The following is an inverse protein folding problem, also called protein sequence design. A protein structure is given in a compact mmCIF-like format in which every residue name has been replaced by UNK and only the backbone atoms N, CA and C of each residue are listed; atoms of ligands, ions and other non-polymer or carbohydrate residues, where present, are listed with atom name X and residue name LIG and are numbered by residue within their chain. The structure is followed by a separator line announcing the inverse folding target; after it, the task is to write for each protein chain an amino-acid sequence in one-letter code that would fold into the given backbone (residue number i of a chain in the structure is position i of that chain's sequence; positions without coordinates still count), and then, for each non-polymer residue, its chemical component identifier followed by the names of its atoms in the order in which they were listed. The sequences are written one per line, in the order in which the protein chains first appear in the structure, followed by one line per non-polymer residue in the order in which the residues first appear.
data_IF_087605963899
#
_entry.id   IF_087605963899
#
_cell.length_a   1.000
_cell.length_b   1.000
_cell.length_c   1.000
_cell.angle_alpha   90.00
_cell.angle_beta   90.00
_cell.angle_gamma   90.00
#
_symmetry.space_group_name_H-M   'P 1'
#
loop_
_entity.id
_entity.type
_entity.pdbx_description
1 polymer ?
#
# COMPACT_ATOMS: atom_id res chain seq x y z
N UNK A 1 -7.63 -24.60 6.68
CA UNK A 1 -7.11 -24.13 7.39
C UNK A 1 -5.28 -23.22 7.48
N UNK A 2 -4.70 -24.63 6.54
CA UNK A 2 -3.67 -23.92 6.04
C UNK A 2 -3.53 -23.89 4.85
N UNK A 3 -4.22 -24.54 3.90
CA UNK A 3 -4.23 -24.71 2.66
C UNK A 3 -5.33 -22.97 1.57
N UNK A 4 -6.32 -23.13 2.48
CA UNK A 4 -7.35 -21.90 2.64
C UNK A 4 -6.17 -20.86 2.22
N UNK A 5 -5.57 -20.16 3.01
CA UNK A 5 -4.65 -19.54 3.24
C UNK A 5 -3.34 -18.94 2.27
N UNK A 6 -2.86 -20.22 1.98
CA UNK A 6 -2.08 -20.10 0.95
C UNK A 6 -2.71 -19.85 -0.50
N UNK A 7 -3.66 -20.63 -1.16
CA UNK A 7 -5.03 -20.08 -1.84
C UNK A 7 -5.35 -18.48 -2.43
N UNK A 8 -6.02 -18.02 -1.10
CA UNK A 8 -5.63 -17.05 -0.89
C UNK A 8 -4.33 -15.67 -0.73
N UNK A 9 -3.34 -16.42 -0.34
CA UNK A 9 -1.73 -15.65 -0.36
C UNK A 9 -1.70 -15.23 -1.74
N UNK A 10 -1.55 -16.18 -2.70
CA UNK A 10 -1.45 -16.42 -4.04
C UNK A 10 -1.72 -15.42 -4.93
N UNK A 11 -3.40 -15.19 -4.65
CA UNK A 11 -3.90 -14.08 -4.99
C UNK A 11 -3.48 -12.54 -4.81
N UNK A 12 -3.00 -12.00 -3.86
CA UNK A 12 -3.00 -11.33 -2.82
C UNK A 12 -1.37 -11.09 -2.96
N UNK A 13 -0.56 -11.89 -2.84
CA UNK A 13 0.82 -11.39 -3.52
C UNK A 13 1.07 -10.21 -4.49
N UNK A 14 1.03 -10.49 -5.49
CA UNK A 14 1.10 -9.57 -6.37
C UNK A 14 0.61 -8.14 -6.37
N UNK A 15 0.23 -7.40 -5.44
CA UNK A 15 -0.17 -6.32 -4.76
C UNK A 15 0.41 -6.24 -3.34
N UNK A 16 1.22 -7.44 -2.52
CA UNK A 16 1.84 -6.98 -1.69
C UNK A 16 2.98 -6.08 -1.10
N UNK A 17 3.87 -6.71 -2.71
CA UNK A 17 5.16 -6.00 -2.85
C UNK A 17 5.07 -4.33 -3.13
N UNK A 18 3.61 -3.99 -3.60
CA UNK A 18 3.82 -2.25 -3.35
C UNK A 18 3.34 -1.33 -2.33
N UNK A 19 2.72 -2.58 -1.67
CA UNK A 19 2.14 -1.92 -0.03
C UNK A 19 3.81 -1.99 0.86
N UNK A 20 4.55 -2.81 0.49
CA UNK A 20 5.77 -2.90 1.46
C UNK A 20 6.98 -1.89 0.50
N UNK A 21 6.67 -1.32 -0.44
CA UNK A 21 7.68 -0.35 -1.38
C UNK A 21 6.69 1.27 -0.92
N UNK A 22 5.89 1.22 -0.53
CA UNK A 22 5.13 2.23 -0.10
C UNK A 22 5.60 2.60 1.44
N UNK A 23 5.02 1.32 2.09
CA UNK A 23 5.99 1.91 3.46
C UNK A 23 7.29 1.21 3.82
N UNK A 24 7.77 1.13 3.28
CA UNK A 24 9.27 1.11 3.73
C UNK A 24 10.39 1.67 2.97
N UNK A 25 9.65 2.59 1.73
CA UNK A 25 10.49 3.00 0.77
C UNK A 25 11.60 2.23 0.02
N UNK A 26 11.65 0.99 0.08
CA UNK A 26 12.60 0.22 -0.28
C UNK A 26 11.84 -1.14 -1.27
N UNK A 27 12.18 -1.52 -2.51
CA UNK A 27 11.86 -2.99 -2.71
C UNK A 27 12.43 -4.41 -2.16
N UNK A 28 11.92 -5.18 -2.52
CA UNK A 28 12.98 -6.79 -2.42
C UNK A 28 14.19 -7.08 -2.39
N UNK A 29 14.59 -6.07 -3.30
CA UNK A 29 16.23 -6.25 -2.87
C UNK A 29 17.18 -5.26 -2.12
N UNK A 30 15.98 -4.43 -0.95
CA UNK A 30 16.80 -3.26 -0.78
C UNK A 30 16.97 -1.97 -1.34
N UNK A 31 16.63 -2.22 -2.44
CA UNK A 31 16.98 -0.69 -3.18
C UNK A 31 15.95 0.17 -3.49
N UNK A 32 16.43 1.25 -2.79
CA UNK A 32 15.56 2.89 -2.75
C UNK A 32 14.48 2.93 -3.43
N UNK A 33 13.16 2.43 -3.70
CA UNK A 33 11.98 2.59 -4.34
C UNK A 33 11.03 3.73 -4.06
N UNK A 34 10.25 3.84 -4.98
CA UNK A 34 9.29 5.34 -4.72
C UNK A 34 7.94 4.40 -5.91
N UNK A 35 6.63 4.15 -5.64
CA UNK A 35 5.74 3.67 -6.52
C UNK A 35 5.11 5.04 -7.01
N UNK A 36 4.99 5.18 -8.66
CA UNK A 36 3.72 6.52 -8.74
C UNK A 36 2.19 5.55 -9.00
N UNK A 37 1.86 6.59 -9.63
CA UNK A 37 0.29 6.20 -9.74
C UNK A 37 0.38 4.90 -10.93
N UNK A 38 0.99 5.03 -12.17
CA UNK A 38 0.92 3.95 -12.98
C UNK A 38 1.35 2.93 -12.44
N UNK A 39 1.68 2.08 -11.78
CA UNK A 39 2.15 1.36 -10.79
C UNK A 39 0.85 1.23 -9.74
N UNK A 40 -0.03 1.52 -9.98
CA UNK A 40 -0.90 1.45 -9.26
C UNK A 40 -2.31 1.21 -10.37
N UNK A 41 -2.17 1.75 -10.94
CA UNK A 41 -3.24 1.35 -12.07
C UNK A 41 -2.94 -0.14 -12.52
N UNK A 42 -1.85 -0.77 -12.64
CA UNK A 42 -1.30 -1.99 -12.91
C UNK A 42 -2.36 -2.94 -11.66
N UNK A 43 -2.88 -2.58 -10.65
CA UNK A 43 -2.85 -3.51 -9.72
C UNK A 43 -4.69 -3.57 -9.80
N UNK A 44 -5.02 -1.95 -9.98
CA UNK A 44 -6.44 -1.66 -10.30
C UNK A 44 -7.11 -2.36 -11.37
N UNK A 45 -6.44 -2.48 -12.62
CA UNK A 45 -6.90 -3.18 -13.45
C UNK A 45 -6.80 -4.64 -13.85
N UNK A 46 -6.34 -5.59 -12.88
CA UNK A 46 -6.14 -7.04 -12.46
C UNK A 46 -7.80 -7.44 -12.20
N UNK A 47 -8.24 -8.46 -12.94
CA UNK A 47 -9.29 -8.66 -12.54
C UNK A 47 -9.99 -9.46 -11.46
N UNK A 48 -8.95 -10.72 -10.66
CA UNK A 48 -8.72 -11.22 -9.69
C UNK A 48 -8.71 -10.49 -7.93
N UNK A 49 -8.48 -9.08 -8.42
CA UNK A 49 -7.91 -8.15 -7.15
C UNK A 49 -9.69 -7.57 -6.41
N UNK A 50 -10.14 -7.86 -5.34
CA UNK A 50 -11.46 -7.18 -4.69
C UNK A 50 -11.44 -5.33 -4.82
N UNK A 51 -12.21 -4.98 -4.54
CA UNK A 51 -12.34 -3.60 -4.69
C UNK A 51 -11.78 -3.32 -3.04
N UNK A 52 -11.84 -3.98 -2.12
CA UNK A 52 -11.48 -3.46 -1.03
C UNK A 52 -9.86 -3.54 -0.71
N UNK A 53 -9.10 -4.25 -1.68
CA UNK A 53 -7.98 -4.59 -1.58
C UNK A 53 -7.59 -3.39 -2.33
N UNK A 54 -7.86 -2.66 -3.56
CA UNK A 54 -8.00 -1.85 -4.24
C UNK A 54 -8.26 -0.09 -3.27
N UNK A 55 -9.13 0.16 -2.60
CA UNK A 55 -9.02 0.94 -1.73
C UNK A 55 -8.24 0.81 -0.57
N UNK A 56 -7.67 -0.45 -0.19
CA UNK A 56 -6.61 0.08 0.80
C UNK A 56 -5.56 0.30 0.08
N UNK A 57 -5.37 -0.55 -1.03
CA UNK A 57 -4.10 0.24 -1.67
C UNK A 57 -3.64 1.60 -1.83
N UNK A 58 -5.24 2.33 -2.27
CA UNK A 58 -5.32 3.43 -2.53
C UNK A 58 -4.47 4.38 -1.30
N UNK A 59 -5.53 4.43 -0.17
CA UNK A 59 -5.34 5.19 0.98
C UNK A 59 -4.06 4.84 1.37
N UNK A 60 -3.56 3.76 1.31
CA UNK A 60 -1.48 3.71 1.90
C UNK A 60 -1.26 4.45 0.88
N UNK A 61 -1.44 4.74 -0.42
CA UNK A 61 -0.56 5.61 -1.14
C UNK A 61 -0.73 7.10 -0.75
N UNK A 62 -1.94 7.47 -0.29
CA UNK A 62 -2.19 8.63 -0.12
C UNK A 62 -1.65 9.39 1.26
N UNK A 63 -1.56 8.00 2.26
CA UNK A 63 -1.10 7.91 3.56
C UNK A 63 0.27 8.40 3.34
N UNK A 64 1.11 8.14 2.28
CA UNK A 64 2.47 8.07 2.51
C UNK A 64 3.12 9.71 1.50
N UNK A 65 1.59 10.52 1.43
CA UNK A 65 2.10 11.66 0.72
C UNK A 65 1.73 11.66 0.10
N UNK A 66 0.97 10.75 -1.37
CA UNK A 66 0.97 11.09 -2.17
C UNK A 66 -0.98 11.98 -2.77
N UNK A 67 -0.49 12.82 -3.64
CA UNK A 67 -1.54 13.65 -4.11
C UNK A 67 -2.13 13.83 -5.51
N UNK A 68 -3.23 12.79 -5.10
CA UNK A 68 -4.18 12.12 -6.74
C UNK A 68 -4.64 12.85 -7.18
N UNK A 69 -4.15 13.79 -8.47
CA UNK A 69 -4.72 15.18 -9.37
C UNK A 69 -5.58 14.77 -9.94
N UNK A 70 -6.82 15.64 -10.47
CA UNK A 70 -8.19 15.63 -11.22
C UNK A 70 -8.27 14.37 -11.83
N UNK A 71 -7.49 14.36 -13.00
CA UNK A 71 -7.40 13.42 -13.58
C UNK A 71 -6.63 11.76 -13.62
N UNK A 72 -6.49 11.72 -12.39
CA UNK A 72 -6.14 10.53 -12.16
C UNK A 72 -6.76 9.75 -11.36
N UNK A 73 -7.85 10.98 -10.48
CA UNK A 73 -9.42 10.56 -9.86
C UNK A 73 -10.27 10.29 -10.92
N UNK A 74 -10.31 11.04 -11.79
CA UNK A 74 -11.20 10.37 -13.34
C UNK A 74 -10.87 8.79 -13.48
N UNK A 75 -9.44 8.68 -14.09
CA UNK A 75 -8.84 7.46 -14.39
C UNK A 75 -9.47 6.15 -13.04
N UNK A 76 -9.42 6.89 -11.82
CA UNK A 76 -9.26 5.77 -10.96
C UNK A 76 -11.10 5.24 -10.91
N UNK A 77 -11.76 6.21 -11.35
CA UNK A 77 -13.40 6.10 -11.79
C UNK A 77 -13.65 4.73 -12.72
N UNK A 78 -12.68 4.88 -13.61
CA UNK A 78 -12.91 3.78 -14.81
C UNK A 78 -12.23 1.89 -14.14
N UNK A 79 -11.47 2.00 -13.31
CA UNK A 79 -11.62 0.89 -12.21
C UNK A 79 -12.02 0.49 -11.15
N UNK A 80 -13.71 1.38 -11.27
CA UNK A 80 -14.46 1.12 -10.43
C UNK A 80 -15.27 1.86 -8.80
N UNK A 81 -14.13 2.73 -8.60
CA UNK A 81 -13.77 3.59 -7.49
C UNK A 81 -15.12 5.15 -7.89
N UNK A 82 -15.75 4.94 -6.25
CA UNK A 82 -16.80 5.39 -6.45
C UNK A 82 -16.29 7.58 -5.95
N UNK A 83 -16.64 8.08 -6.51
CA UNK A 83 -17.05 10.00 -5.89
C UNK A 83 -17.10 9.84 -4.28
N UNK A 84 -17.60 9.41 -3.45
CA UNK A 84 -17.24 8.87 -2.11
C UNK A 84 -16.56 8.65 -1.71
N UNK A 85 -15.27 7.77 -1.97
CA UNK A 85 -14.06 7.28 -1.64
C UNK A 85 -12.92 7.79 -2.12
N UNK A 86 -13.28 8.97 -3.35
CA UNK A 86 -12.42 9.37 -3.81
C UNK A 86 -12.26 10.66 -2.83
N UNK A 87 -13.46 11.26 -1.91
CA UNK A 87 -13.36 12.70 -1.52
C UNK A 87 -11.83 12.38 -0.83
N UNK A 88 -11.37 13.69 -0.45
CA UNK A 88 -9.94 13.88 0.37
C UNK A 88 -11.14 14.79 1.28
N UNK A 89 -10.82 14.01 2.45
CA UNK A 89 -11.01 14.34 3.88
C UNK A 89 -10.08 15.12 4.24
N UNK A 90 -9.91 16.53 3.96
CA UNK A 90 -9.00 17.88 3.92
C UNK A 90 -8.97 18.11 5.53
N UNK A 91 -8.70 17.18 6.55
CA UNK A 91 -8.72 17.62 7.53
C UNK A 91 -7.46 16.81 8.27
N UNK A 92 -6.19 17.99 8.31
CA UNK A 92 -5.57 17.63 9.28
C UNK A 92 -4.65 16.36 9.09
N UNK A 93 -4.39 15.54 8.05
CA UNK A 93 -3.86 14.80 8.08
C UNK A 93 -2.43 14.62 8.19
N UNK A 94 -1.77 14.52 9.24
CA UNK A 94 -0.24 14.11 9.74
C UNK A 94 0.01 13.19 8.79
N UNK A 95 0.90 13.07 7.51
CA UNK A 95 1.24 12.35 6.67
C UNK A 95 1.67 11.36 7.43
N UNK A 96 1.47 9.55 7.35
CA UNK A 96 2.35 8.64 8.02
C UNK A 96 3.67 8.47 7.65
N UNK A 97 4.51 9.03 8.17
CA UNK A 97 6.05 8.47 8.53
C UNK A 97 6.33 7.45 9.35
N UNK A 98 5.87 6.51 8.52
CA UNK A 98 6.95 5.16 9.82
C UNK A 98 8.18 5.67 10.25
N UNK A 99 7.96 5.13 11.58
CA UNK A 99 9.65 4.95 12.35
C UNK A 99 10.44 4.06 11.28
N UNK A 100 11.92 4.28 11.26
CA UNK A 100 12.31 3.23 10.67
C UNK A 100 13.57 2.63 11.85
N UNK A 101 13.03 1.30 11.87
CA UNK A 101 14.12 0.60 12.43
C UNK A 101 15.30 -0.12 11.54
N UNK A 102 16.27 -0.62 12.04
CA UNK A 102 17.04 -1.49 11.48
C UNK A 102 16.92 -2.86 11.51
N UNK A 103 15.64 -3.70 11.09
CA UNK A 103 15.52 -4.74 11.48
C UNK A 103 15.60 -5.69 10.27
N UNK A 104 16.77 -6.85 10.24
CA UNK A 104 16.35 -7.88 9.55
C UNK A 104 15.16 -8.89 9.36
N UNK A 105 14.31 -8.33 8.35
CA UNK A 105 13.32 -9.15 8.27
C UNK A 105 13.50 -10.56 7.81
N UNK A 106 13.13 -11.32 7.44
CA UNK A 106 13.47 -12.98 6.74
C UNK A 106 12.89 -13.24 5.58
N UNK A 107 11.61 -12.61 5.67
CA UNK A 107 10.47 -12.19 4.40
C UNK A 107 10.36 -11.35 4.08
N UNK A 108 10.17 -11.43 2.61
CA UNK A 108 10.26 -10.41 1.50
C UNK A 108 8.54 -9.63 1.41
N UNK A 109 7.83 -10.22 1.83
CA UNK A 109 6.30 -10.07 2.14
C UNK A 109 6.15 -9.50 3.28
N UNK A 110 6.40 -8.80 4.56
CA UNK A 110 7.02 -8.34 5.57
C UNK A 110 7.58 -7.62 6.17
N UNK A 111 8.24 -6.37 5.16
CA UNK A 111 9.38 -6.00 5.75
C UNK A 111 9.04 -4.62 6.39
N UNK A 112 7.58 -4.63 6.38
CA UNK A 112 7.07 -3.49 7.52
C UNK A 112 7.34 -3.78 8.52
N UNK A 113 7.73 -3.12 9.61
CA UNK A 113 7.83 -3.25 11.02
C UNK A 113 6.83 -1.94 11.40
N UNK A 114 5.66 -2.20 12.22
CA UNK A 114 5.00 -1.16 13.02
C UNK A 114 5.37 -0.39 13.56
N UNK A 115 5.17 1.11 13.59
CA UNK A 115 5.41 2.22 14.33
C UNK A 115 5.63 1.63 15.78
N UNK A 116 4.58 0.88 16.29
CA UNK A 116 4.11 1.21 17.44
C UNK A 116 4.88 0.03 18.29
N UNK A 117 5.37 -0.99 17.45
CA UNK A 117 6.44 -1.51 17.77
C UNK A 117 7.85 -1.34 18.32
N UNK A 118 8.17 -0.53 16.97
CA UNK A 118 9.51 0.63 17.04
C UNK A 118 9.71 1.58 18.79
N UNK A 119 8.54 2.01 18.60
CA UNK A 119 8.22 2.74 20.14
C UNK A 119 8.23 2.10 21.60
N UNK A 120 8.03 0.81 21.20
CA UNK A 120 7.93 -0.11 22.54
C UNK A 120 9.20 -0.91 22.46
N UNK A 121 9.74 -0.76 21.80
CA UNK A 121 11.81 -1.63 22.10
C UNK A 121 12.70 -0.37 22.31
N UNK A 122 12.03 0.85 22.30
CA UNK A 122 13.05 2.43 22.78
C UNK A 122 12.49 2.63 24.06
N UNK A 123 11.32 1.72 24.94
CA UNK A 123 10.95 2.69 25.96
C UNK A 123 11.52 1.27 27.11
#
# INVERSE_FOLDING_TARGET
MAGECYEAFENISSFIEKEQIILTGFDKLKNKSKLGFNDLLEIFGKQNVEHSDKLRLYHLFRFSGYEFKSEEKRKLKEFGFKDEELITVKNNFIYFKPLKYNYKYDYDVSRYEPTVSVILRDI
#
